data_IF_458060517494
#
_entry.id   IF_458060517494
#
_cell.length_a   1.000
_cell.length_b   1.000
_cell.length_c   1.000
_cell.angle_alpha   90.00
_cell.angle_beta   90.00
_cell.angle_gamma   90.00
#
_symmetry.space_group_name_H-M   'P 1'
#
loop_
_entity.id
_entity.type
_entity.pdbx_description
1 polymer ?
#
# COMPACT_ATOMS: atom_id res chain seq x y z
N UNK A 1 -1.78 -24.25 -21.67
CA UNK A 1 -0.17 -24.19 -22.05
C UNK A 1 0.12 -23.93 -20.12
N UNK A 2 1.24 -24.85 -20.26
CA UNK A 2 1.42 -24.90 -18.69
C UNK A 2 2.94 -23.89 -18.59
N UNK A 3 2.97 -23.44 -17.29
CA UNK A 3 4.06 -22.24 -17.07
C UNK A 3 5.54 -22.40 -17.51
N UNK A 4 5.79 -23.83 -16.73
CA UNK A 4 6.78 -24.30 -17.51
C UNK A 4 7.29 -24.24 -19.11
N UNK A 5 6.39 -24.45 -19.47
CA UNK A 5 6.90 -24.58 -21.59
C UNK A 5 6.97 -23.22 -21.66
N UNK A 6 6.80 -22.48 -20.72
CA UNK A 6 7.00 -20.78 -21.40
C UNK A 6 8.12 -20.33 -20.78
N UNK A 7 8.63 -20.68 -19.72
CA UNK A 7 10.08 -20.70 -18.78
C UNK A 7 11.25 -21.23 -19.38
N UNK A 8 10.89 -22.50 -20.40
CA UNK A 8 11.97 -23.34 -20.56
C UNK A 8 12.50 -22.93 -21.95
N UNK A 9 11.35 -21.46 -22.96
CA UNK A 9 11.79 -21.32 -24.31
C UNK A 9 12.87 -19.86 -23.63
N UNK A 10 12.71 -19.31 -22.53
CA UNK A 10 13.60 -18.32 -22.13
C UNK A 10 15.33 -18.54 -22.15
N UNK A 11 16.36 -18.03 -22.73
CA UNK A 11 17.62 -19.00 -22.53
C UNK A 11 17.97 -18.18 -21.28
N UNK A 12 17.65 -18.87 -20.27
CA UNK A 12 18.47 -18.23 -18.53
C UNK A 12 18.30 -20.35 -18.34
N UNK A 13 19.85 -19.98 -17.79
CA UNK A 13 20.46 -21.01 -16.89
C UNK A 13 19.28 -21.17 -16.06
N UNK A 14 19.34 -22.37 -15.40
CA UNK A 14 18.30 -22.59 -14.07
C UNK A 14 18.67 -21.64 -13.41
N UNK A 15 19.74 -20.98 -12.45
CA UNK A 15 20.30 -20.24 -11.99
C UNK A 15 19.49 -18.79 -12.26
N UNK A 16 19.48 -18.56 -13.76
CA UNK A 16 18.46 -17.12 -14.19
C UNK A 16 17.07 -17.26 -13.97
N UNK A 17 16.29 -18.72 -13.90
CA UNK A 17 14.72 -18.66 -14.36
C UNK A 17 14.85 -18.66 -12.51
N UNK A 18 15.68 -18.81 -11.48
CA UNK A 18 15.51 -18.36 -10.13
C UNK A 18 15.75 -16.83 -10.02
N UNK A 19 16.67 -16.32 -10.04
CA UNK A 19 17.03 -14.89 -10.19
C UNK A 19 15.80 -13.96 -10.37
N UNK A 20 15.40 -14.49 -11.47
CA UNK A 20 14.43 -14.13 -12.07
C UNK A 20 13.42 -13.51 -11.44
N UNK A 21 12.42 -14.81 -10.90
CA UNK A 21 11.19 -14.86 -9.55
C UNK A 21 11.29 -14.32 -8.89
N UNK A 22 12.99 -14.59 -8.05
CA UNK A 22 13.15 -13.48 -6.85
C UNK A 22 13.02 -11.94 -6.98
N UNK A 23 13.64 -11.80 -8.18
CA UNK A 23 13.64 -10.46 -8.96
C UNK A 23 12.20 -10.14 -8.58
N UNK A 24 11.42 -10.30 -9.34
CA UNK A 24 10.15 -10.51 -9.67
C UNK A 24 8.97 -10.21 -8.26
N UNK A 25 9.41 -10.94 -7.28
CA UNK A 25 8.69 -11.41 -6.01
C UNK A 25 9.35 -10.17 -4.98
N UNK A 26 10.41 -9.10 -5.44
CA UNK A 26 10.80 -8.20 -4.43
C UNK A 26 10.45 -7.13 -5.17
N UNK A 27 10.60 -6.84 -6.03
CA UNK A 27 9.89 -6.00 -7.16
C UNK A 27 8.34 -5.35 -6.38
N UNK A 28 7.37 -6.85 -7.09
CA UNK A 28 6.27 -6.42 -6.34
C UNK A 28 5.90 -6.53 -4.79
N UNK A 29 6.73 -6.52 -3.74
CA UNK A 29 6.42 -6.61 -2.48
C UNK A 29 7.51 -4.88 -2.35
N UNK A 30 8.16 -4.40 -3.16
CA UNK A 30 8.65 -3.28 -3.57
C UNK A 30 7.61 -2.15 -3.77
N UNK A 31 7.05 -2.25 -4.70
CA UNK A 31 5.52 -1.26 -4.92
C UNK A 31 4.68 -0.94 -3.87
N UNK A 32 4.46 -1.65 -3.14
CA UNK A 32 3.30 -0.98 -1.97
C UNK A 32 4.14 -0.20 -0.86
N UNK A 33 5.67 -0.46 -0.96
CA UNK A 33 6.05 0.65 0.07
C UNK A 33 7.07 1.60 -0.74
N UNK A 34 6.87 1.53 -1.83
CA UNK A 34 7.45 2.81 -2.99
C UNK A 34 6.08 3.72 -2.82
N UNK A 35 4.98 2.95 -3.48
CA UNK A 35 3.75 3.60 -3.64
C UNK A 35 2.84 3.88 -2.16
N UNK A 36 3.38 4.26 -1.03
CA UNK A 36 3.13 4.33 0.26
C UNK A 36 3.70 5.39 0.41
N UNK A 37 2.92 7.05 -0.35
CA UNK A 37 3.53 8.41 0.61
C UNK A 37 2.98 8.32 2.05
N UNK A 38 2.00 7.81 2.81
CA UNK A 38 1.34 7.57 3.83
C UNK A 38 2.64 6.94 4.62
N UNK A 39 3.26 7.68 5.14
CA UNK A 39 3.93 7.08 6.16
C UNK A 39 3.21 6.23 7.55
N UNK A 40 4.21 4.81 7.39
CA UNK A 40 3.23 3.68 8.05
C UNK A 40 3.24 4.06 9.96
N UNK A 41 1.97 4.45 10.07
CA UNK A 41 1.93 4.34 11.47
C UNK A 41 0.92 5.79 11.55
N UNK A 42 0.78 6.37 10.66
CA UNK A 42 -0.05 7.80 10.77
C UNK A 42 -1.79 7.35 11.09
N UNK A 43 -2.27 6.30 10.76
CA UNK A 43 -3.75 6.05 10.60
C UNK A 43 -4.34 4.91 11.49
N UNK A 44 -3.53 4.19 11.90
CA UNK A 44 -3.80 2.77 13.06
C UNK A 44 -3.65 3.66 14.50
N UNK A 45 -2.89 4.50 14.59
CA UNK A 45 -2.31 5.51 16.10
C UNK A 45 -2.76 6.88 15.64
N UNK A 46 -3.48 7.61 15.05
CA UNK A 46 -3.99 9.01 14.65
C UNK A 46 -3.79 9.49 16.78
N UNK A 47 -3.07 9.79 17.28
CA UNK A 47 -2.92 10.62 18.16
C UNK A 47 -3.51 12.39 17.74
N UNK A 48 -4.47 12.56 17.07
CA UNK A 48 -5.83 13.21 16.90
C UNK A 48 -6.01 12.95 18.47
N UNK A 49 -6.32 14.64 19.71
CA UNK A 49 -6.80 14.47 20.68
C UNK A 49 -8.01 14.29 20.42
N UNK A 50 -8.46 13.70 21.49
CA UNK A 50 -10.17 13.46 21.20
C UNK A 50 -10.98 14.04 21.05
N UNK A 51 -10.41 15.28 21.79
CA UNK A 51 -11.04 16.64 21.66
C UNK A 51 -11.32 17.32 20.26
N UNK A 52 -9.77 16.90 19.39
CA UNK A 52 -9.71 17.46 17.81
C UNK A 52 -11.00 16.76 17.37
N UNK A 53 -11.11 15.70 17.42
CA UNK A 53 -12.38 14.77 16.74
C UNK A 53 -13.71 15.59 17.36
N UNK A 54 -14.01 15.59 18.55
CA UNK A 54 -15.02 16.22 18.95
C UNK A 54 -15.43 17.47 18.45
N UNK A 55 -14.50 18.41 18.56
CA UNK A 55 -14.94 19.79 18.03
C UNK A 55 -15.19 19.92 16.58
N UNK A 56 -14.31 19.13 15.45
CA UNK A 56 -14.74 18.61 14.00
C UNK A 56 -15.83 18.11 14.14
N UNK A 57 -16.40 17.03 15.16
CA UNK A 57 -17.96 16.93 14.76
C UNK A 57 -19.14 17.76 15.31
N UNK A 58 -18.64 18.29 16.17
CA UNK A 58 -19.84 19.91 16.25
C UNK A 58 -19.68 20.56 15.45
N UNK A 59 -18.37 20.84 14.68
CA UNK A 59 -18.30 22.14 13.81
C UNK A 59 -19.54 21.19 12.64
N UNK A 60 -18.83 19.91 12.49
CA UNK A 60 -20.12 19.40 10.97
C UNK A 60 -21.35 19.58 10.87
N UNK A 61 -21.56 19.34 12.83
CA UNK A 61 -23.42 19.47 13.03
C UNK A 61 -23.92 20.83 12.99
N UNK A 62 -23.14 22.31 12.75
CA UNK A 62 -23.59 23.18 13.22
C UNK A 62 -23.89 23.51 11.63
N UNK A 63 -22.72 23.35 11.18
CA UNK A 63 -22.63 23.48 9.36
C UNK A 63 -23.93 22.72 8.72
N UNK A 64 -23.96 21.58 8.74
CA UNK A 64 -25.42 21.38 8.56
C UNK A 64 -26.60 21.59 9.14
N UNK A 65 -27.20 22.12 10.55
CA UNK A 65 -27.93 22.90 10.92
C UNK A 65 -27.92 24.68 10.83
N UNK A 66 -27.05 24.98 10.31
CA UNK A 66 -26.75 26.03 9.17
C UNK A 66 -26.49 27.65 10.13
N UNK A 67 -26.31 26.98 11.80
CA UNK A 67 -26.03 27.78 12.59
C UNK A 67 -24.40 28.49 12.27
N UNK A 68 -24.18 29.88 11.99
CA UNK A 68 -23.32 30.38 11.45
C UNK A 68 -22.67 31.01 13.28
#
# INVERSE_FOLDING_TARGET
>A
MTLERLLNKLPFSEGGKVFFGVAVGIGLCYLPVYKKNKKPGHDLFSSERPQEIYEKDIQNRREQLGIK
#
